data_IF_885372702720
#
_entry.id   IF_885372702720
#
_cell.length_a   1.000
_cell.length_b   1.000
_cell.length_c   1.000
_cell.angle_alpha   90.00
_cell.angle_beta   90.00
_cell.angle_gamma   90.00
#
_symmetry.space_group_name_H-M   'P 1'
#
loop_
_entity.id
_entity.type
_entity.pdbx_description
1 polymer ?
#
# COMPACT_ATOMS: atom_id res chain seq x y z
N UNK A 1 -2.28 10.48 -8.28
CA UNK A 1 -3.19 11.51 -6.51
C UNK A 1 -3.69 12.56 -7.28
N UNK A 2 -4.22 12.74 -6.63
CA UNK A 2 -5.81 14.00 -6.58
C UNK A 2 -5.21 15.43 -5.67
N UNK A 3 -5.35 16.42 -5.83
CA UNK A 3 -4.72 17.49 -5.25
C UNK A 3 -5.64 18.97 -5.54
N UNK A 4 -6.49 19.48 -4.81
CA UNK A 4 -6.28 20.80 -4.94
C UNK A 4 -6.34 21.84 -3.23
N UNK A 5 -6.28 22.97 -3.42
CA UNK A 5 -6.44 23.75 -2.87
C UNK A 5 -4.99 23.30 -1.80
N UNK A 6 -5.18 24.39 -0.35
CA UNK A 6 -4.43 25.04 0.43
C UNK A 6 -3.41 23.84 0.98
N UNK A 7 -4.12 22.58 1.70
CA UNK A 7 -3.20 21.00 1.82
C UNK A 7 -2.61 20.47 0.71
N UNK A 8 -3.05 20.79 -0.38
CA UNK A 8 -2.57 19.91 -1.89
C UNK A 8 -1.26 21.25 -1.78
N UNK A 9 -1.28 22.29 -2.05
CA UNK A 9 0.03 23.03 -2.46
C UNK A 9 0.82 22.56 -1.56
N UNK A 10 0.57 22.54 -0.23
CA UNK A 10 1.94 22.73 0.96
C UNK A 10 2.19 21.31 0.78
N UNK A 11 1.52 20.35 0.57
CA UNK A 11 1.95 18.93 0.09
C UNK A 11 3.11 18.54 -1.35
N UNK A 12 2.40 19.10 -2.41
CA UNK A 12 3.31 19.28 -3.42
C UNK A 12 4.84 20.52 -3.36
N UNK A 13 4.62 21.48 -1.97
CA UNK A 13 6.05 22.25 -1.98
C UNK A 13 6.83 21.57 -1.13
N UNK A 14 6.39 20.54 -0.34
CA UNK A 14 7.23 19.35 0.78
C UNK A 14 8.00 18.68 -0.81
N UNK A 15 7.42 17.89 -1.37
CA UNK A 15 7.37 16.86 -2.02
C UNK A 15 8.72 17.43 -2.80
N UNK A 16 8.63 18.82 -3.75
CA UNK A 16 9.90 19.60 -4.31
C UNK A 16 10.74 19.83 -3.65
N UNK A 17 10.54 20.46 -2.47
CA UNK A 17 11.56 20.66 -1.36
C UNK A 17 12.54 19.10 -1.61
N UNK A 18 11.60 18.11 -1.23
CA UNK A 18 12.54 17.03 -1.54
C UNK A 18 13.54 16.34 -2.65
N UNK A 19 12.95 16.55 -3.23
CA UNK A 19 13.38 16.44 -4.66
C UNK A 19 12.72 15.03 -5.30
N UNK A 20 11.25 15.02 -4.85
CA UNK A 20 10.70 13.62 -5.11
C UNK A 20 10.13 13.91 -6.23
N UNK A 21 10.35 13.52 -7.31
CA UNK A 21 9.24 13.54 -8.86
C UNK A 21 7.99 13.36 -8.35
N UNK A 22 7.07 14.00 -9.14
CA UNK A 22 5.99 14.37 -9.28
C UNK A 22 4.82 14.73 -9.82
N UNK A 23 3.63 14.37 -10.19
CA UNK A 23 3.34 14.43 -11.23
C UNK A 23 1.32 14.33 -10.92
N UNK A 24 -0.02 15.04 -10.42
CA UNK A 24 -0.46 15.08 -9.47
C UNK A 24 -1.63 15.85 -11.02
N UNK A 25 -2.74 14.79 -10.52
CA UNK A 25 -3.94 15.63 -11.56
C UNK A 25 -4.94 16.70 -10.29
N UNK A 26 -4.63 17.78 -10.86
CA UNK A 26 -5.61 18.63 -10.21
C UNK A 26 -7.01 18.66 -10.44
N UNK A 27 -7.58 18.70 -9.50
CA UNK A 27 -9.59 18.83 -9.22
C UNK A 27 -10.20 19.71 -8.76
N UNK A 28 -11.35 20.22 -8.55
CA UNK A 28 -12.11 20.81 -7.67
C UNK A 28 -12.00 20.80 -6.00
N UNK A 29 -11.96 20.07 -5.35
CA UNK A 29 -12.02 19.39 -4.65
C UNK A 29 -10.62 19.02 -3.54
N UNK A 30 -11.28 19.71 -2.00
CA UNK A 30 -10.07 20.09 -1.42
C UNK A 30 -9.73 18.78 -0.77
N UNK A 31 -7.83 18.46 -0.97
CA UNK A 31 -7.37 17.75 -0.50
C UNK A 31 -7.52 16.89 1.31
N UNK A 32 -7.95 15.80 1.11
CA UNK A 32 -8.31 15.47 2.40
C UNK A 32 -7.65 15.78 3.80
N UNK A 33 -7.92 15.82 4.72
CA UNK A 33 -6.94 16.04 5.96
C UNK A 33 -6.95 14.83 6.81
N UNK A 34 -5.84 13.57 7.25
CA UNK A 34 -5.97 12.79 8.20
C UNK A 34 -5.17 13.05 9.57
N UNK A 35 -5.61 12.93 10.71
CA UNK A 35 -5.31 13.40 11.86
C UNK A 35 -4.95 12.23 12.80
N UNK A 36 -4.50 12.10 13.26
CA UNK A 36 -3.84 10.46 14.23
C UNK A 36 -2.71 11.29 15.32
N UNK A 37 -3.96 10.74 16.69
CA UNK A 37 -3.38 11.42 17.87
C UNK A 37 -3.21 10.33 18.88
N UNK A 38 -1.54 10.59 19.32
CA UNK A 38 -1.02 9.67 19.95
C UNK A 38 -1.26 9.69 21.17
N UNK A 39 -1.50 9.01 21.72
CA UNK A 39 -2.23 9.00 23.29
C UNK A 39 -0.82 7.98 23.94
N UNK A 40 0.05 8.62 24.82
CA UNK A 40 1.02 8.66 25.18
C UNK A 40 0.85 7.35 26.39
N UNK A 41 -0.44 7.87 27.13
CA UNK A 41 -0.46 6.98 28.46
C UNK A 41 -1.32 5.77 27.81
N UNK A 42 -2.16 5.90 27.45
CA UNK A 42 -2.67 4.59 26.54
C UNK A 42 -2.37 3.65 25.92
N UNK A 43 -1.10 4.59 25.01
CA UNK A 43 -0.65 3.26 24.39
C UNK A 43 -1.37 3.18 22.55
N UNK A 44 -2.18 3.94 22.80
CA UNK A 44 -3.01 4.21 21.60
C UNK A 44 -2.84 5.34 20.25
N UNK A 45 -3.48 5.27 19.24
CA UNK A 45 -3.74 5.79 18.39
C UNK A 45 -5.05 5.96 17.59
N UNK A 46 -5.40 7.21 17.89
CA UNK A 46 -7.16 7.61 17.04
C UNK A 46 -6.85 8.25 16.05
N UNK A 47 -7.65 7.93 14.90
CA UNK A 47 -7.61 8.52 13.76
C UNK A 47 -8.58 8.99 13.46
N UNK A 48 -8.42 10.49 12.51
CA UNK A 48 -9.75 11.36 12.50
C UNK A 48 -9.67 10.78 10.82
N UNK A 49 -10.24 10.21 10.30
CA UNK A 49 -10.21 9.81 8.51
C UNK A 49 -11.17 11.59 7.92
N UNK A 50 -10.80 11.74 7.24
CA UNK A 50 -11.82 12.37 6.23
C UNK A 50 -12.09 11.97 4.98
N UNK A 51 -13.17 12.38 4.03
CA UNK A 51 -12.91 11.54 2.82
C UNK A 51 -12.69 12.23 1.75
N UNK A 52 -12.39 12.21 0.87
CA UNK A 52 -12.09 12.98 0.00
C UNK A 52 -13.51 12.40 -1.29
N UNK A 53 -13.80 13.92 -1.66
CA UNK A 53 -14.37 13.22 -3.03
C UNK A 53 -13.74 13.43 -4.48
N UNK A 54 -14.20 12.86 -5.68
CA UNK A 54 -13.70 12.77 -6.84
C UNK A 54 -15.17 12.45 -7.68
N UNK A 55 -15.15 12.59 -9.35
CA UNK A 55 -16.11 12.45 -10.22
C UNK A 55 -15.74 11.02 -11.28
N UNK A 56 -16.33 10.51 -11.53
CA UNK A 56 -15.77 9.09 -13.11
C UNK A 56 -15.11 10.60 -14.31
N UNK A 57 -15.64 11.63 -14.20
CA UNK A 57 -14.89 12.84 -14.98
C UNK A 57 -13.08 13.01 -14.69
N UNK A 58 -12.87 13.05 -13.31
CA UNK A 58 -11.86 13.09 -12.36
C UNK A 58 -10.83 11.98 -13.13
N UNK A 59 -11.77 10.70 -12.61
CA UNK A 59 -10.96 9.41 -13.27
C UNK A 59 -10.55 9.06 -14.20
N UNK A 60 -11.50 9.51 -15.01
CA UNK A 60 -11.28 9.49 -16.83
C UNK A 60 -9.69 9.65 -17.12
N UNK A 61 -9.98 10.89 -16.88
CA UNK A 61 -8.83 12.13 -16.59
C UNK A 61 -7.53 11.64 -16.00
N UNK A 62 -7.42 10.84 -14.84
CA UNK A 62 -5.88 9.82 -14.26
C UNK A 62 -5.87 8.97 -15.23
N UNK A 63 -7.00 8.43 -15.70
CA UNK A 63 -6.70 7.16 -16.44
C UNK A 63 -5.73 7.49 -18.14
N UNK A 64 -6.56 8.52 -18.50
CA UNK A 64 -5.69 9.18 -19.55
C UNK A 64 -3.93 9.10 -19.30
N UNK A 65 -3.96 10.32 -18.04
CA UNK A 65 -2.37 10.48 -17.72
C UNK A 65 -1.35 8.93 -17.24
N UNK A 66 -2.34 8.28 -16.52
CA UNK A 66 -1.57 7.19 -16.00
C UNK A 66 -1.13 5.95 -17.36
N UNK A 67 -1.71 5.95 -18.41
CA UNK A 67 -1.62 5.31 -19.54
C UNK A 67 -0.56 5.88 -20.33
N UNK A 68 -0.42 7.13 -19.98
CA UNK A 68 0.89 8.05 -20.92
C UNK A 68 2.19 7.62 -20.04
N UNK A 69 1.97 8.07 -18.90
CA UNK A 69 3.29 7.46 -18.21
C UNK A 69 3.76 6.05 -18.28
N UNK A 70 2.83 5.47 -18.42
CA UNK A 70 3.51 4.07 -18.51
C UNK A 70 3.85 3.65 -19.99
N UNK A 71 3.58 4.71 -20.71
CA UNK A 71 3.67 4.55 -22.45
C UNK A 71 4.68 5.18 -22.69
N UNK A 72 5.29 6.44 -22.03
CA UNK A 72 6.37 7.44 -22.43
C UNK A 72 7.64 7.32 -21.34
N UNK A 73 7.32 6.95 -20.28
CA UNK A 73 8.25 6.31 -19.04
C UNK A 73 8.55 4.98 -18.72
N UNK A 74 9.94 4.75 -18.37
CA UNK A 74 10.12 3.46 -18.44
C UNK A 74 10.08 3.12 -16.45
N UNK A 75 8.39 2.04 -16.66
CA UNK A 75 7.67 1.82 -15.43
C UNK A 75 7.86 0.40 -15.19
N UNK A 76 8.51 -0.06 -13.92
CA UNK A 76 8.90 -1.77 -14.10
C UNK A 76 7.70 -2.00 -12.77
N UNK A 77 7.36 -1.32 -11.91
CA UNK A 77 6.24 -1.61 -11.08
C UNK A 77 5.50 -0.32 -10.81
N UNK A 78 4.18 -0.29 -10.38
CA UNK A 78 3.33 0.31 -10.12
C UNK A 78 2.84 0.15 -8.52
N UNK A 79 2.58 0.87 -7.85
CA UNK A 79 1.80 1.14 -6.11
C UNK A 79 0.41 1.70 -6.44
N UNK A 80 -0.48 1.11 -6.47
CA UNK A 80 -2.04 1.25 -6.08
C UNK A 80 -2.10 1.35 -4.26
N UNK A 81 -2.28 2.59 -4.00
CA UNK A 81 -1.96 2.48 -2.64
C UNK A 81 -3.13 3.10 -1.96
N UNK A 82 -3.65 3.21 -1.12
CA UNK A 82 -4.61 4.06 -0.33
C UNK A 82 -6.39 3.76 -0.21
N UNK A 83 -7.42 4.14 -0.16
CA UNK A 83 -8.91 4.35 -0.38
C UNK A 83 -9.24 5.29 -1.51
N UNK A 84 -10.03 4.91 -2.07
CA UNK A 84 -10.53 5.50 -3.32
C UNK A 84 -11.86 6.65 -2.65
N UNK A 85 -11.38 8.04 -3.66
CA UNK A 85 -12.31 8.69 -3.55
C UNK A 85 -13.66 8.47 -3.53
N UNK A 86 -14.40 9.03 -2.84
CA UNK A 86 -16.07 9.18 -2.81
C UNK A 86 -16.90 9.79 -4.66
N UNK A 87 -17.42 8.69 -4.78
CA UNK A 87 -18.10 9.23 -5.99
C UNK A 87 -17.36 8.51 -7.45
N UNK A 88 -15.89 7.62 -6.82
CA UNK A 88 -15.32 6.92 -7.81
C UNK A 88 -15.73 5.43 -7.66
N UNK A 89 -15.77 4.30 -8.42
CA UNK A 89 -16.44 2.64 -8.39
C UNK A 89 -15.03 1.92 -7.22
N UNK A 90 -15.54 1.35 -6.50
CA UNK A 90 -15.11 0.32 -6.01
C UNK A 90 -14.01 -0.73 -7.04
N UNK A 91 -14.31 -1.01 -7.48
CA UNK A 91 -13.98 -1.51 -9.41
C UNK A 91 -12.39 -0.34 -9.38
N UNK A 92 -12.25 0.64 -9.33
CA UNK A 92 -11.79 1.66 -9.98
C UNK A 92 -9.82 1.37 -10.32
N UNK A 93 -9.64 0.39 -9.28
CA UNK A 93 -8.32 -0.65 -9.08
C UNK A 93 -7.77 -1.06 -10.23
N UNK A 94 -9.15 -1.84 -10.90
CA UNK A 94 -9.06 -2.49 -11.90
C UNK A 94 -8.65 -2.58 -13.04
N UNK A 95 -9.08 -1.17 -13.68
CA UNK A 95 -8.43 -1.08 -15.11
C UNK A 95 -6.96 -0.23 -14.76
N UNK A 96 -6.31 -0.23 -13.80
CA UNK A 96 -5.07 0.42 -13.31
C UNK A 96 -3.96 -0.68 -13.41
N UNK A 97 -4.83 -2.06 -12.72
CA UNK A 97 -4.39 -2.91 -13.16
C UNK A 97 -4.05 -4.12 -14.51
N UNK A 98 -4.92 -3.87 -15.00
CA UNK A 98 -5.16 -4.21 -16.28
C UNK A 98 -4.08 -3.97 -17.22
N UNK A 99 -3.98 -2.26 -17.22
CA UNK A 99 -3.44 -1.75 -17.94
C UNK A 99 -1.50 -1.42 -17.88
N UNK A 100 -1.12 -2.10 -16.42
CA UNK A 100 0.08 -2.29 -15.81
C UNK A 100 0.57 -4.15 -16.69
N UNK A 101 -0.69 -5.01 -16.80
CA UNK A 101 -0.57 -6.21 -17.04
C UNK A 101 -0.73 -6.05 -18.55
N UNK A 102 -1.12 -5.50 -18.99
CA UNK A 102 -1.27 -5.10 -20.57
C UNK A 102 0.29 -5.08 -21.32
N UNK A 103 1.33 -4.51 -20.28
CA UNK A 103 2.51 -3.64 -20.51
C UNK A 103 4.03 -4.56 -20.06
N UNK A 104 3.13 -5.51 -19.34
CA UNK A 104 4.22 -7.01 -18.05
C UNK A 104 4.74 -6.18 -16.95
N UNK A 105 4.10 -4.74 -16.55
CA UNK A 105 4.44 -4.16 -15.07
C UNK A 105 3.61 -4.60 -13.92
N UNK A 106 4.76 -4.93 -13.10
CA UNK A 106 4.22 -5.72 -11.71
C UNK A 106 3.04 -4.67 -10.86
N UNK A 107 1.53 -4.82 -10.72
CA UNK A 107 1.01 -3.75 -10.13
C UNK A 107 0.97 -4.41 -8.62
N UNK A 108 1.07 -3.28 -6.91
CA UNK A 108 1.25 -3.99 -5.79
C UNK A 108 -0.03 -3.27 -5.44
N UNK A 109 -1.22 -3.55 -4.99
CA UNK A 109 -2.52 -3.13 -4.39
C UNK A 109 -2.02 -3.48 -3.00
N UNK A 110 -2.54 -2.22 -2.56
CA UNK A 110 -2.25 -1.76 -1.01
C UNK A 110 -3.63 -1.17 -0.60
N UNK A 111 -4.78 -1.48 -0.43
CA UNK A 111 -6.90 -0.87 -0.24
C UNK A 111 -7.03 -1.76 0.83
N UNK A 112 -8.01 -1.48 1.09
CA UNK A 112 -8.66 -2.13 2.13
C UNK A 112 -10.56 -2.59 1.85
N UNK A 113 -11.23 -2.52 2.57
CA UNK A 113 -12.13 -3.22 2.03
C UNK A 113 -12.85 -3.57 0.53
N UNK A 114 -13.98 -3.10 0.47
CA UNK A 114 -14.61 -3.35 -0.64
C UNK A 114 -13.76 -3.07 -2.03
N UNK A 115 -12.56 -2.15 -1.81
CA UNK A 115 -11.97 -1.81 -3.02
C UNK A 115 -10.88 -2.98 -3.11
N UNK A 116 -10.30 -3.36 -2.27
CA UNK A 116 -9.40 -4.57 -2.36
C UNK A 116 -9.90 -6.01 -2.98
N UNK A 117 -11.26 -5.97 -2.70
CA UNK A 117 -12.14 -7.29 -2.66
C UNK A 117 -12.14 -7.35 -4.13
N UNK A 118 -12.65 -6.14 -4.90
CA UNK A 118 -12.70 -5.65 -6.29
C UNK A 118 -11.60 -5.62 -7.06
N UNK A 119 -10.68 -5.15 -6.21
CA UNK A 119 -8.87 -4.69 -7.28
C UNK A 119 -8.70 -6.46 -7.22
N UNK A 120 -8.79 -7.36 -6.22
CA UNK A 120 -8.13 -8.95 -6.44
C UNK A 120 -9.16 -9.27 -7.44
N UNK A 121 -10.27 -9.20 -8.01
CA UNK A 121 -10.18 -9.63 -9.52
C UNK A 121 -9.68 -9.42 -10.65
N UNK A 122 -9.02 -8.58 -10.79
CA UNK A 122 -7.90 -8.07 -11.53
C UNK A 122 -6.80 -8.52 -11.26
N UNK A 123 -6.47 -9.32 -10.46
CA UNK A 123 -5.30 -10.00 -10.33
C UNK A 123 -4.11 -9.37 -10.03
N UNK A 124 -3.83 -8.48 -9.13
CA UNK A 124 -2.50 -7.46 -9.15
C UNK A 124 -1.35 -8.82 -8.68
N UNK A 125 0.03 -8.40 -9.17
CA UNK A 125 0.67 -9.29 -8.68
C UNK A 125 1.07 -9.51 -7.28
N UNK A 126 0.77 -8.26 -6.39
CA UNK A 126 1.56 -8.43 -4.91
C UNK A 126 0.18 -7.49 -4.28
N UNK A 127 -0.78 -8.01 -3.64
CA UNK A 127 -1.88 -7.88 -2.19
C UNK A 127 -0.70 -7.45 -0.48
N UNK A 128 -1.34 -6.75 0.04
CA UNK A 128 -0.54 -6.78 1.33
C UNK A 128 -1.86 -6.22 1.94
N UNK A 129 -2.47 -7.16 2.57
CA UNK A 129 -3.83 -7.09 3.83
C UNK A 129 -2.73 -7.70 4.91
N UNK A 130 -3.49 -6.61 6.05
CA UNK A 130 -3.34 -6.82 7.64
C UNK A 130 -4.11 -8.42 7.94
N UNK A 131 -3.86 -8.63 9.12
CA UNK A 131 -4.84 -10.11 9.49
C UNK A 131 -6.18 -9.65 9.74
N UNK A 132 -6.51 -8.74 10.12
CA UNK A 132 -8.39 -8.30 10.36
C UNK A 132 -8.84 -8.15 8.66
N UNK A 133 -7.99 -7.22 7.86
CA UNK A 133 -8.33 -7.47 6.54
C UNK A 133 -8.31 -8.77 5.67
N UNK A 134 -7.70 -9.55 6.37
CA UNK A 134 -7.90 -10.96 5.93
C UNK A 134 -9.00 -11.89 5.66
N UNK A 135 -9.21 -11.26 7.05
CA UNK A 135 -10.43 -12.32 8.35
C UNK A 135 -11.40 -11.65 7.20
N UNK A 136 -11.73 -10.46 6.91
CA UNK A 136 -12.68 -10.11 6.53
C UNK A 136 -12.80 -10.55 4.95
N UNK A 137 -11.60 -10.42 4.22
CA UNK A 137 -11.89 -11.10 3.03
C UNK A 137 -12.40 -12.35 2.70
N UNK A 138 -12.04 -13.06 4.03
CA UNK A 138 -12.18 -14.33 3.71
C UNK A 138 -13.56 -15.13 4.63
N UNK A 139 -13.92 -14.10 5.46
CA UNK A 139 -14.98 -14.21 6.22
C UNK A 139 -14.83 -14.98 7.45
N UNK A 140 -13.36 -15.42 7.59
CA UNK A 140 -12.82 -16.59 8.68
C UNK A 140 -12.41 -15.67 9.71
N UNK A 141 -12.20 -16.29 10.90
CA UNK A 141 -11.34 -15.72 12.06
C UNK A 141 -10.48 -16.72 12.17
N UNK A 142 -9.35 -16.28 12.62
CA UNK A 142 -7.73 -16.81 12.74
C UNK A 142 -7.23 -17.00 13.97
N UNK A 143 -7.08 -18.03 15.03
CA UNK A 143 -6.44 -18.24 15.77
C UNK A 143 -4.97 -18.68 16.08
N UNK A 144 -4.42 -18.93 14.93
CA UNK A 144 -3.11 -18.77 14.88
C UNK A 144 -2.30 -19.28 13.09
N UNK A 145 -1.24 -18.80 12.91
CA UNK A 145 -0.37 -18.59 11.80
C UNK A 145 -1.11 -19.20 11.06
N UNK A 146 -0.98 -20.56 11.40
CA UNK A 146 -1.07 -21.81 10.21
C UNK A 146 -2.62 -21.57 9.15
N UNK A 147 -3.60 -21.03 10.12
CA UNK A 147 -4.67 -20.59 9.88
C UNK A 147 -4.34 -19.64 8.83
N UNK A 148 -3.46 -18.60 8.64
CA UNK A 148 -3.29 -17.24 8.32
C UNK A 148 -2.73 -17.49 6.86
N UNK A 149 -1.56 -18.34 6.66
CA UNK A 149 -1.08 -19.35 6.30
C UNK A 149 -2.03 -19.64 4.56
N UNK A 150 -2.88 -20.76 5.51
CA UNK A 150 -3.50 -21.26 4.40
C UNK A 150 -4.75 -20.59 3.72
N UNK A 151 -5.17 -19.27 3.93
CA UNK A 151 -6.08 -18.44 3.81
C UNK A 151 -5.47 -17.96 2.98
N UNK A 152 -4.22 -16.92 3.05
CA UNK A 152 -3.06 -16.53 2.00
C UNK A 152 -2.77 -17.52 0.58
N UNK A 153 -2.21 -19.24 0.92
CA UNK A 153 -2.66 -19.84 -0.23
C UNK A 153 -3.50 -20.14 -1.16
N UNK A 154 -5.15 -19.62 -0.11
CA UNK A 154 -6.13 -19.53 -1.54
C UNK A 154 -5.89 -18.60 -2.08
N UNK A 155 -5.42 -17.62 -1.68
CA UNK A 155 -5.48 -16.36 -2.45
C UNK A 155 -4.35 -15.98 -3.80
N UNK A 156 -3.37 -16.52 -3.50
CA UNK A 156 -2.46 -17.01 -4.49
C UNK A 156 -3.43 -18.06 -5.80
N UNK A 157 -3.58 -19.02 -5.28
CA UNK A 157 -4.61 -19.35 -5.83
C UNK A 157 -5.59 -19.23 -7.06
N UNK A 158 -6.04 -18.00 -6.38
CA UNK A 158 -7.14 -16.92 -7.09
C UNK A 158 -5.96 -16.38 -8.84
N UNK A 159 -4.91 -16.26 -8.51
CA UNK A 159 -3.97 -15.66 -9.42
C UNK A 159 -2.83 -14.95 -9.06
N UNK A 160 -3.26 -14.37 -7.86
CA UNK A 160 -2.34 -13.66 -7.57
C UNK A 160 -1.22 -14.05 -7.16
N UNK A 161 0.16 -13.21 -7.98
CA UNK A 161 1.12 -14.10 -7.36
C UNK A 161 1.96 -13.86 -6.03
N UNK A 162 1.27 -13.33 -4.83
CA UNK A 162 2.44 -12.96 -4.12
C UNK A 162 1.52 -11.72 -2.82
N UNK A 163 1.09 -13.10 -1.67
CA UNK A 163 0.21 -12.28 -0.50
C UNK A 163 0.90 -12.14 0.30
N UNK A 164 1.15 -10.81 0.67
CA UNK A 164 1.99 -10.82 2.20
C UNK A 164 1.35 -10.37 3.36
N UNK A 165 0.97 -10.60 4.49
CA UNK A 165 -0.05 -10.48 5.93
C UNK A 165 1.12 -9.96 6.41
N UNK A 166 0.65 -8.13 7.17
CA UNK A 166 1.31 -7.86 8.15
C UNK A 166 0.46 -8.34 9.38
N UNK A 167 1.21 -8.79 10.39
CA UNK A 167 0.79 -9.32 11.91
C UNK A 167 1.17 -8.48 13.00
N UNK A 168 1.04 -6.83 12.64
CA UNK A 168 1.44 -5.85 13.61
C UNK A 168 2.73 -6.44 14.31
N UNK A 169 2.39 -6.35 15.53
CA UNK A 169 3.89 -6.82 16.83
C UNK A 169 4.60 -8.32 16.48
N UNK A 170 4.26 -9.02 15.98
CA UNK A 170 4.45 -10.27 15.13
C UNK A 170 5.31 -10.56 13.70
N UNK A 171 5.06 -9.72 12.99
CA UNK A 171 5.86 -9.67 11.98
C UNK A 171 4.98 -9.35 10.72
N UNK A 172 5.60 -9.82 9.79
CA UNK A 172 5.16 -10.29 8.66
C UNK A 172 4.92 -11.98 8.53
N UNK A 173 4.23 -12.21 7.12
CA UNK A 173 4.32 -13.97 6.26
C UNK A 173 3.99 -13.20 4.95
N UNK A 174 4.68 -13.79 3.96
CA UNK A 174 4.66 -13.43 2.68
C UNK A 174 4.26 -14.84 2.06
N UNK A 175 3.50 -15.24 0.87
CA UNK A 175 3.21 -16.48 0.56
C UNK A 175 2.88 -15.89 -0.95
N UNK A 176 3.73 -17.10 -1.85
CA UNK A 176 3.40 -17.45 -3.03
C UNK A 176 3.13 -19.09 -3.51
N UNK A 177 3.04 -19.37 -4.84
CA UNK A 177 2.76 -20.88 -5.40
C UNK A 177 4.24 -21.32 -4.76
N UNK A 178 5.18 -20.92 -4.54
CA UNK A 178 6.15 -21.86 -4.33
C UNK A 178 7.03 -21.82 -2.71
N UNK A 179 6.47 -20.56 -2.36
CA UNK A 179 7.22 -20.36 -0.79
C UNK A 179 6.60 -19.98 0.18
N UNK A 180 6.58 -20.04 1.55
CA UNK A 180 6.13 -18.97 2.58
C UNK A 180 7.48 -19.01 3.25
N UNK A 181 7.43 -17.43 3.25
CA UNK A 181 8.46 -16.39 4.30
C UNK A 181 7.79 -16.26 5.39
N UNK A 182 8.12 -16.51 6.61
CA UNK A 182 7.89 -14.97 8.25
C UNK A 182 8.82 -14.65 7.99
N UNK A 183 8.53 -13.02 8.16
CA UNK A 183 9.44 -12.28 8.49
C UNK A 183 9.32 -11.34 10.27
N UNK A 184 10.64 -11.87 11.02
CA UNK A 184 9.94 -10.92 12.15
C UNK A 184 11.30 -9.88 12.15
N UNK A 185 10.66 -9.31 13.12
CA UNK A 185 11.99 -7.90 13.93
C UNK A 185 12.49 -8.20 15.21
N UNK A 186 13.86 -7.53 15.46
CA UNK A 186 13.84 -7.40 16.98
C UNK A 186 12.62 -6.40 17.80
N UNK A 187 12.76 -7.17 18.96
CA UNK A 187 12.25 -5.76 19.74
C UNK A 187 12.53 -4.72 19.82
N UNK A 188 11.41 -3.85 19.22
CA UNK A 188 11.96 -1.83 19.14
C UNK A 188 10.89 -1.63 19.79
N UNK A 189 10.66 -0.41 20.42
CA UNK A 189 10.20 0.33 20.99
C UNK A 189 9.23 1.44 19.68
N UNK A 190 7.75 1.45 20.04
CA UNK A 190 6.88 1.43 18.87
C UNK A 190 6.43 3.03 19.17
N UNK A 191 6.62 3.88 18.21
CA UNK A 191 6.44 5.09 18.61
C UNK A 191 5.02 5.96 18.06
N UNK A 192 5.51 5.34 16.64
CA UNK A 192 4.20 5.38 16.03
C UNK A 192 4.14 4.78 14.36
N UNK A 193 3.13 4.05 14.38
CA UNK A 193 2.74 2.68 13.63
C UNK A 193 2.09 3.37 12.39
N UNK A 194 1.67 4.85 12.13
CA UNK A 194 1.15 5.47 10.89
C UNK A 194 2.21 5.43 9.66
N UNK A 195 1.89 5.03 8.60
CA UNK A 195 2.56 4.79 7.67
C UNK A 195 3.94 3.63 7.24
N UNK A 196 3.44 2.47 8.64
CA UNK A 196 4.34 1.54 8.27
C UNK A 196 4.02 0.58 7.29
N UNK A 197 2.61 0.46 6.91
CA UNK A 197 1.84 -0.35 5.91
C UNK A 197 2.52 0.23 4.20
N UNK A 198 2.87 1.94 4.48
CA UNK A 198 3.11 2.22 3.19
C UNK A 198 4.51 2.25 2.99
N UNK A 199 5.55 2.37 4.27
CA UNK A 199 6.96 1.84 4.31
C UNK A 199 7.13 0.42 3.83
N UNK A 200 6.18 -0.32 4.13
CA UNK A 200 6.72 -2.09 3.78
C UNK A 200 6.49 -2.29 2.65
N UNK A 201 5.65 -1.18 1.70
CA UNK A 201 5.21 -1.46 -0.13
C UNK A 201 6.43 -1.30 -0.67
N UNK A 202 6.99 0.35 0.22
CA UNK A 202 8.12 0.99 -0.42
C UNK A 202 9.43 0.05 -0.69
N UNK A 203 9.65 -0.90 0.50
CA UNK A 203 10.38 -1.38 0.64
C UNK A 203 10.29 -2.90 -0.35
N UNK A 204 9.17 -3.13 -0.61
CA UNK A 204 8.54 -4.24 -1.43
C UNK A 204 9.51 -3.55 -2.90
N UNK A 205 8.26 -2.80 -3.16
CA UNK A 205 8.65 -2.43 -4.41
C UNK A 205 10.04 -1.62 -5.12
N UNK A 206 11.16 -1.15 -4.17
CA UNK A 206 12.36 -1.16 -4.02
C UNK A 206 13.60 -2.50 -4.24
N UNK A 207 12.66 -3.51 -4.03
CA UNK A 207 13.74 -4.75 -3.52
C UNK A 207 13.25 -5.35 -5.16
N UNK A 208 11.99 -5.14 -5.35
CA UNK A 208 12.14 -5.31 -6.93
C UNK A 208 12.01 -5.07 -8.23
N UNK A 209 12.05 -3.64 -7.96
CA UNK A 209 12.69 -3.07 -9.20
C UNK A 209 14.34 -2.81 -9.35
N UNK A 210 15.33 -3.50 -8.17
CA UNK A 210 16.27 -3.60 -8.74
C UNK A 210 16.85 -4.95 -8.80
N UNK A 211 15.52 -6.18 -8.86
CA UNK A 211 15.88 -7.46 -9.62
C UNK A 211 16.24 -8.22 -8.50
N UNK A 212 15.78 -7.70 -7.21
CA UNK A 212 16.51 -8.84 -5.99
C UNK A 212 15.33 -10.08 -5.94
N UNK A 213 16.05 -10.94 -4.59
CA UNK A 213 15.07 -12.59 -4.94
C UNK A 213 14.19 -12.04 -3.70
N UNK A 214 13.13 -12.70 -3.85
CA UNK A 214 11.75 -12.29 -3.14
C UNK A 214 12.47 -12.33 -1.67
N UNK A 215 12.97 -12.79 -0.95
CA UNK A 215 13.08 -13.44 0.31
C UNK A 215 13.92 -12.04 1.13
N UNK A 216 14.89 -11.48 -0.43
CA UNK A 216 15.69 -10.28 -0.15
C UNK A 216 14.57 -8.88 0.10
N UNK A 217 13.76 -8.84 -0.90
CA UNK A 217 12.42 -8.06 -0.99
C UNK A 217 11.78 -7.84 -0.07
N UNK A 218 11.07 -9.01 0.82
CA UNK A 218 10.76 -9.11 1.96
C UNK A 218 10.86 -8.58 3.18
N UNK A 219 12.72 -9.32 3.15
CA UNK A 219 13.48 -8.39 4.51
C UNK A 219 13.13 -6.75 4.17
N UNK A 220 13.47 -6.41 3.12
CA UNK A 220 13.41 -4.99 3.06
C UNK A 220 12.46 -4.03 3.28
N UNK A 221 11.26 -5.09 2.33
CA UNK A 221 9.88 -4.65 3.34
C UNK A 221 9.70 -4.53 5.05
N UNK A 222 9.98 -5.22 5.36
CA UNK A 222 9.79 -5.44 7.08
C UNK A 222 10.27 -4.84 7.53
N UNK A 223 11.86 -4.29 6.92
CA UNK A 223 12.73 -3.46 7.94
C UNK A 223 12.52 -2.13 7.81
N UNK A 224 11.99 -1.58 6.44
CA UNK A 224 11.34 -0.60 6.07
C UNK A 224 10.02 0.05 6.79
N UNK A 225 8.83 -1.25 7.02
CA UNK A 225 7.60 -0.92 8.03
C UNK A 225 8.26 -0.89 9.49
N UNK A 226 8.88 -1.78 10.19
CA UNK A 226 9.82 -1.63 11.01
C UNK A 226 10.32 0.03 11.42
N UNK A 227 10.95 -0.07 10.70
CA UNK A 227 12.01 1.73 11.31
C UNK A 227 11.19 2.79 11.22
N UNK A 228 9.89 2.76 10.02
CA UNK A 228 8.46 3.39 10.24
C UNK A 228 8.37 3.68 11.54
N UNK A 229 8.36 2.32 12.36
CA UNK A 229 7.30 2.25 13.79
C UNK A 229 7.71 2.98 14.78
N UNK A 230 9.35 3.17 14.39
CA UNK A 230 10.58 3.74 15.25
C UNK A 230 10.56 4.88 16.19
N UNK A 231 10.27 5.50 14.34
CA UNK A 231 10.07 7.22 14.51
C UNK A 231 8.65 7.94 14.85
N UNK A 232 8.38 8.60 14.89
CA UNK A 232 7.32 9.59 15.75
C UNK A 232 6.73 10.33 14.27
N UNK A 233 7.62 10.54 13.30
CA UNK A 233 7.21 10.85 11.58
C UNK A 233 7.03 9.97 11.04
N UNK A 234 5.95 9.87 10.34
CA UNK A 234 5.55 9.20 9.38
C UNK A 234 6.78 9.13 8.13
N UNK A 235 6.61 7.71 7.40
CA UNK A 235 7.47 7.72 6.29
C UNK A 235 8.88 8.82 6.16
N UNK A 236 9.92 8.19 7.27
CA UNK A 236 11.02 8.67 7.81
C UNK A 236 11.85 7.00 7.95
N UNK A 237 12.80 6.99 7.38
CA UNK A 237 13.46 5.31 7.38
C UNK A 237 14.85 6.28 7.72
N UNK A 238 15.57 5.94 8.76
CA UNK A 238 17.01 5.73 9.13
C UNK A 238 17.76 4.92 8.12
N UNK A 239 19.01 5.13 7.46
CA UNK A 239 19.46 4.15 6.63
C UNK A 239 20.60 3.60 7.89
N UNK A 240 20.88 3.59 9.16
CA UNK A 240 21.86 3.59 10.43
C UNK A 240 21.41 2.34 11.04
N UNK A 241 19.85 2.49 10.95
CA UNK A 241 19.35 1.71 11.77
C UNK A 241 18.52 -0.06 11.30
#
# INVERSE_FOLDING_TARGET
>A
FFFFFFSGKLFLSKLNAGNIKNDFLETSYETRTCIAVIDKDIKGITEFLESAEGTTEDFEKFMEKYVSILENEKVEIVCGSGSLLKGIGKDAYNPLIEEAHKRGIKFILDTSGESLVKGMEAKPFLIKPNQEELEDITGKKFNNLSEVVEAAKELVKTGIQVVMVTLGGDGAILVTDKVVYKGTFPKVEIKNTVGSGDSTIAGMAYGLSIDKPMDECFRLAVACGTTNATDYSTGRIDHES
#
